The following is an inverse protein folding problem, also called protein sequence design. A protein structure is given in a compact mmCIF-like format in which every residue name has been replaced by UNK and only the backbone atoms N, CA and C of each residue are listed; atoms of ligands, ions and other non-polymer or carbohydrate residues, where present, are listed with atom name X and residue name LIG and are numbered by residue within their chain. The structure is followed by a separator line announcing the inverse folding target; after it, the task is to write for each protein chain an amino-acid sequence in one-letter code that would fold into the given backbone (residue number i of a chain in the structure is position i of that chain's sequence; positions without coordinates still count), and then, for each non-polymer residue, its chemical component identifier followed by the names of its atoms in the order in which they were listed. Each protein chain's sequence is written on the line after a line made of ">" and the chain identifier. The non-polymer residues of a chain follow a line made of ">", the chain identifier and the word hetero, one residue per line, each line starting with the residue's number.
data_IF_074723034540
#
_entry.id   IF_074723034540
#
_cell.length_a   1.000
_cell.length_b   1.000
_cell.length_c   1.000
_cell.angle_alpha   90.00
_cell.angle_beta   90.00
_cell.angle_gamma   90.00
#
_symmetry.space_group_name_H-M   'P 1'
#
loop_
_entity.id
_entity.type
_entity.pdbx_description
1 polymer ?
#
# COMPACT_ATOMS: atom_id res chain seq x y z
N UNK A 1 2.73 -11.67 -4.53
CA UNK A 1 4.66 -11.84 -4.85
C UNK A 1 4.59 -13.51 -4.18
N UNK A 2 5.25 -14.42 -5.34
CA UNK A 2 5.50 -15.57 -5.21
C UNK A 2 6.46 -16.06 -4.45
N UNK A 3 6.29 -16.49 -3.10
CA UNK A 3 7.36 -16.71 -1.92
C UNK A 3 8.05 -16.07 -2.20
N UNK A 4 8.88 -14.80 -2.08
CA UNK A 4 9.81 -14.58 -2.45
C UNK A 4 10.06 -13.06 -1.76
N UNK A 5 11.09 -13.24 -0.44
CA UNK A 5 11.77 -12.06 -0.05
C UNK A 5 11.87 -11.03 -0.85
N UNK A 6 10.78 -9.81 -0.46
CA UNK A 6 11.51 -8.29 -1.28
C UNK A 6 12.41 -7.32 -0.11
N UNK A 7 13.32 -7.26 -0.56
CA UNK A 7 13.56 -5.82 0.42
C UNK A 7 13.22 -4.72 -0.28
N UNK A 8 12.79 -4.09 0.54
CA UNK A 8 12.24 -2.35 0.32
C UNK A 8 13.79 -1.63 1.12
N UNK A 9 14.27 -0.90 0.23
CA UNK A 9 15.61 0.45 0.94
C UNK A 9 15.30 1.77 0.75
N UNK A 10 15.62 2.15 1.29
CA UNK A 10 15.57 3.66 1.15
C UNK A 10 16.97 4.59 1.87
N UNK A 11 17.66 5.65 0.92
CA UNK A 11 18.85 6.17 1.55
C UNK A 11 18.33 7.09 2.70
N UNK A 12 19.04 6.85 3.72
CA UNK A 12 18.47 7.64 4.57
C UNK A 12 18.82 9.50 4.38
N UNK A 13 19.39 10.18 3.37
CA UNK A 13 19.38 11.28 2.61
C UNK A 13 18.68 11.63 2.26
N UNK A 14 17.23 10.61 1.40
CA UNK A 14 15.95 10.95 0.85
C UNK A 14 15.00 10.70 1.67
N UNK A 15 14.75 10.02 3.45
CA UNK A 15 13.89 10.32 3.98
C UNK A 15 14.13 10.72 5.78
N UNK A 16 13.87 12.48 6.07
CA UNK A 16 14.41 12.66 7.43
C UNK A 16 13.04 12.15 8.09
N UNK A 17 13.74 12.47 9.85
CA UNK A 17 12.60 11.99 10.48
C UNK A 17 11.41 13.32 10.77
N UNK A 18 10.18 13.30 11.07
CA UNK A 18 9.50 14.36 11.03
C UNK A 18 8.88 14.42 9.73
N UNK A 19 8.95 14.03 8.32
CA UNK A 19 8.67 14.45 7.46
C UNK A 19 7.21 13.43 7.33
N UNK A 20 6.21 14.21 5.92
CA UNK A 20 4.45 13.54 5.96
C UNK A 20 5.05 13.08 5.19
N UNK A 21 4.75 11.60 4.88
CA UNK A 21 4.50 11.08 3.74
C UNK A 21 3.48 10.67 3.11
N UNK A 22 3.09 10.64 1.82
CA UNK A 22 2.12 9.80 1.26
C UNK A 22 2.78 8.74 0.50
N UNK A 23 1.97 7.58 0.55
CA UNK A 23 2.45 6.28 0.19
C UNK A 23 1.90 6.59 -1.42
N UNK A 24 2.46 6.06 -2.30
CA UNK A 24 1.77 5.95 -3.93
C UNK A 24 2.15 4.25 -4.50
N UNK A 25 1.58 3.17 -4.95
CA UNK A 25 1.39 2.33 -5.65
C UNK A 25 0.74 2.02 -7.05
N UNK A 26 1.29 0.72 -6.90
CA UNK A 26 0.82 0.76 -8.47
C UNK A 26 -0.57 -0.35 -8.31
N UNK A 27 -0.59 -1.02 -7.43
CA UNK A 27 -1.09 -2.03 -6.49
C UNK A 27 -1.41 -2.52 -4.92
N UNK A 28 -2.48 -2.22 -4.53
CA UNK A 28 -3.11 -2.34 -3.44
C UNK A 28 -3.71 -4.11 -3.24
N UNK A 29 -3.20 -5.14 -3.09
CA UNK A 29 -3.45 -6.28 -3.28
C UNK A 29 -3.36 -7.12 -1.93
N UNK A 30 -2.40 -8.11 -1.54
CA UNK A 30 -2.49 -8.13 0.09
C UNK A 30 -1.88 -7.25 1.49
N UNK A 31 -1.47 -6.11 0.62
CA UNK A 31 -0.91 -5.23 1.49
C UNK A 31 0.24 -5.11 1.84
N UNK A 32 0.83 -6.09 1.72
CA UNK A 32 2.43 -6.71 2.09
C UNK A 32 3.37 -5.12 1.84
N UNK A 33 3.48 -4.70 0.81
CA UNK A 33 5.08 -3.75 0.23
C UNK A 33 4.12 -2.84 1.01
N UNK A 34 3.38 -2.01 1.07
CA UNK A 34 3.03 -0.85 2.06
C UNK A 34 2.90 -0.91 3.51
N UNK A 35 2.63 -2.32 4.09
CA UNK A 35 2.59 -2.49 5.56
C UNK A 35 4.32 -2.28 5.70
N UNK A 36 5.28 -3.10 4.64
CA UNK A 36 6.69 -2.94 4.56
C UNK A 36 7.83 -1.39 4.77
N UNK A 37 6.79 -0.74 3.34
CA UNK A 37 7.00 0.93 4.01
C UNK A 37 6.60 1.75 4.65
N UNK A 38 5.99 1.18 5.33
CA UNK A 38 5.51 2.08 6.61
C UNK A 38 5.69 1.80 7.52
N UNK A 39 6.33 1.14 7.95
CA UNK A 39 7.38 0.37 8.87
C UNK A 39 8.71 0.91 8.39
N UNK A 40 9.21 1.12 7.31
CA UNK A 40 10.81 1.95 6.92
C UNK A 40 10.48 3.53 7.59
N UNK A 41 9.56 3.81 6.66
CA UNK A 41 8.75 5.32 7.32
C UNK A 41 9.26 5.51 8.31
N UNK A 42 8.32 4.85 9.39
CA UNK A 42 8.40 4.81 10.80
C UNK A 42 9.50 4.72 11.55
N UNK A 43 10.78 3.84 11.01
CA UNK A 43 11.86 3.67 11.39
C UNK A 43 13.13 4.82 10.85
N UNK A 44 12.36 5.74 9.99
CA UNK A 44 12.91 6.75 9.84
C UNK A 44 12.84 7.62 10.30
N UNK A 45 11.39 7.76 11.42
CA UNK A 45 11.03 8.58 12.08
C UNK A 45 10.09 9.54 12.19
N UNK A 46 9.45 9.72 10.04
CA UNK A 46 8.75 10.09 9.20
C UNK A 46 7.31 9.33 9.51
N UNK A 47 5.78 9.98 9.41
CA UNK A 47 5.18 9.76 9.54
C UNK A 47 4.42 9.76 8.41
N UNK A 48 3.58 8.59 7.91
CA UNK A 48 2.62 8.07 6.64
C UNK A 48 1.25 8.77 7.21
N UNK A 49 1.02 10.14 6.07
CA UNK A 49 -0.34 10.42 6.50
C UNK A 49 -1.41 9.96 5.28
N UNK A 50 -1.58 9.02 4.84
CA UNK A 50 -1.77 8.37 3.46
C UNK A 50 -1.47 7.36 2.98
N UNK A 51 -2.06 6.65 2.02
CA UNK A 51 -1.66 5.80 1.30
C UNK A 51 -2.57 5.73 -0.31
N UNK A 52 -2.18 5.83 -1.28
CA UNK A 52 -2.60 6.38 -2.96
C UNK A 52 -2.37 4.78 -3.69
N UNK A 53 -3.24 4.41 -3.97
CA UNK A 53 -3.07 3.34 -5.08
C UNK A 53 -3.74 3.61 -6.66
N UNK A 54 -3.26 3.07 -7.67
CA UNK A 54 -3.99 2.76 -8.46
C UNK A 54 -5.08 2.08 -9.07
N UNK A 55 -5.15 0.98 -8.65
CA UNK A 55 -5.61 -0.14 -8.44
C UNK A 55 -5.39 -1.25 -7.34
N UNK A 56 -6.96 -1.12 -6.82
CA UNK A 56 -7.10 -2.23 -5.35
C UNK A 56 -7.83 -3.20 -6.07
N UNK A 57 -7.54 -4.56 -5.49
CA UNK A 57 -8.08 -5.55 -5.71
C UNK A 57 -8.77 -6.04 -4.25
N UNK A 58 -9.95 -5.73 -4.50
CA UNK A 58 -10.92 -5.69 -2.71
C UNK A 58 -10.86 -7.28 -2.27
N UNK A 59 -10.69 -8.04 -3.07
CA UNK A 59 -11.05 -9.47 -2.49
C UNK A 59 -9.92 -10.22 -2.47
N UNK A 60 -8.39 -9.63 -2.42
CA UNK A 60 -7.10 -10.61 -1.60
C UNK A 60 -7.08 -9.72 -0.23
N UNK A 61 -7.82 -8.55 0.07
CA UNK A 61 -7.84 -8.14 1.80
C UNK A 61 -6.91 -7.27 2.48
N UNK A 62 -6.25 -6.56 1.30
CA UNK A 62 -5.48 -5.40 1.53
C UNK A 62 -5.60 -4.49 2.46
N UNK A 63 -6.78 -4.24 2.01
CA UNK A 63 -7.50 -3.01 2.68
C UNK A 63 -7.59 -2.94 4.21
N UNK A 64 -7.66 -4.43 4.28
CA UNK A 64 -8.59 -4.72 5.88
C UNK A 64 -7.02 -5.00 6.79
N UNK A 65 -6.22 -5.57 6.05
CA UNK A 65 -4.79 -5.36 6.47
C UNK A 65 -4.39 -4.44 6.86
N UNK A 66 -4.52 -3.25 6.13
CA UNK A 66 -3.75 -1.67 7.07
C UNK A 66 -5.16 -0.91 7.69
N UNK A 67 -6.27 -1.68 8.47
CA UNK A 67 -7.32 -0.85 8.92
C UNK A 67 -6.39 -0.76 10.10
N UNK A 68 -5.66 -1.15 10.81
CA UNK A 68 -5.26 -1.26 11.94
C UNK A 68 -3.86 -0.14 11.85
N UNK A 69 -3.19 0.55 10.82
CA UNK A 69 -2.72 1.60 11.06
C UNK A 69 -3.65 2.97 11.26
N UNK A 70 -4.69 3.47 11.29
CA UNK A 70 -5.67 4.49 11.00
C UNK A 70 -5.29 5.60 10.06
N UNK A 71 -4.89 4.99 9.10
CA UNK A 71 -4.76 5.85 7.78
C UNK A 71 -5.49 5.95 6.99
N UNK A 72 -5.88 6.95 6.08
CA UNK A 72 -6.25 7.00 4.62
C UNK A 72 -5.88 6.58 3.70
N UNK A 73 -6.55 5.39 2.95
CA UNK A 73 -6.34 4.42 1.81
C UNK A 73 -7.60 4.61 0.88
N UNK A 74 -6.78 5.69 -0.26
CA UNK A 74 -7.46 5.69 -1.58
C UNK A 74 -7.18 4.62 -2.76
N UNK A 75 -8.05 4.52 -3.19
CA UNK A 75 -7.39 3.28 -4.68
C UNK A 75 -8.79 4.27 -5.95
N UNK A 76 -7.67 4.63 -7.02
CA UNK A 76 -8.37 4.94 -8.46
C UNK A 76 -9.29 3.89 -8.55
N UNK A 77 -8.94 3.00 -9.16
CA UNK A 77 -9.79 1.62 -9.51
C UNK A 77 -9.58 0.96 -8.10
N UNK A 78 -11.20 0.24 -7.91
CA UNK A 78 -11.51 -0.91 -7.03
C UNK A 78 -11.81 -2.36 -8.04
N UNK A 79 -11.24 -3.19 -7.98
CA UNK A 79 -11.63 -4.55 -8.67
C UNK A 79 -11.98 -5.63 -7.88
N UNK A 80 -13.73 -5.46 -7.58
CA UNK A 80 -14.24 -6.30 -6.85
C UNK A 80 -14.15 -8.25 -7.19
N UNK A 81 -13.71 -8.53 -8.82
CA UNK A 81 -13.71 -9.26 -9.23
C UNK A 81 -12.66 -9.63 -10.26
N UNK A 82 -12.06 -10.57 -10.30
CA UNK A 82 -11.37 -10.91 -12.31
C UNK A 82 -11.79 -12.34 -12.68
N UNK A 83 -12.21 -12.54 -13.68
CA UNK A 83 -12.78 -13.90 -14.03
C UNK A 83 -12.41 -14.21 -15.38
N UNK A 84 -11.11 -14.74 -15.69
CA UNK A 84 -11.37 -15.00 -17.08
C UNK A 84 -10.82 -13.61 -17.88
N UNK A 85 -11.14 -13.04 -19.07
CA UNK A 85 -10.63 -11.82 -19.76
C UNK A 85 -11.57 -10.63 -18.69
N UNK A 86 -13.08 -10.77 -17.59
CA UNK A 86 -13.74 -10.25 -17.52
C UNK A 86 -12.79 -9.64 -16.07
N UNK A 87 -13.17 -7.88 -15.81
CA UNK A 87 -13.03 -7.05 -14.40
C UNK A 87 -14.13 -6.86 -14.11
N UNK A 88 -14.23 -6.88 -13.31
CA UNK A 88 -15.83 -6.09 -12.35
C UNK A 88 -14.97 -5.07 -11.66
N UNK A 89 -15.22 -3.98 -11.75
CA UNK A 89 -15.23 -3.01 -10.62
C UNK A 89 -16.39 -3.22 -9.45
N UNK A 90 -15.76 -2.42 -8.54
CA UNK A 90 -16.64 -1.74 -7.26
C UNK A 90 -17.68 -0.85 -7.99
N UNK A 91 -19.20 -0.52 -7.20
CA UNK A 91 -19.87 0.84 -8.07
C UNK A 91 -19.41 1.96 -7.39
#
# INVERSE_FOLDING_TARGET
>A
TKGRTVELIISPEYLAGGERVLLIDDFLATGATILGLVRLAHTAGARVVGIGALIEKTFEGGREALASLNIPVEALARIREMRGEEIIFEE
#
